data_IF_678020621792
#
_entry.id   IF_678020621792
#
_cell.length_a   1.000
_cell.length_b   1.000
_cell.length_c   1.000
_cell.angle_alpha   90.00
_cell.angle_beta   90.00
_cell.angle_gamma   90.00
#
_symmetry.space_group_name_H-M   'P 1'
#
loop_
_entity.id
_entity.type
_entity.pdbx_description
1 polymer ?
#
# COMPACT_ATOMS: atom_id res chain seq x y z
N UNK A 1 25.27 1.13 -58.78
CA UNK A 1 24.47 0.35 -58.61
C UNK A 1 24.61 0.25 -57.01
N UNK A 2 23.81 1.10 -56.08
CA UNK A 2 22.82 1.26 -55.92
C UNK A 2 21.95 -0.34 -54.65
N UNK A 3 22.61 0.02 -53.62
CA UNK A 3 21.51 0.07 -53.01
C UNK A 3 21.57 -1.52 -52.19
N UNK A 4 21.66 -1.82 -50.39
CA UNK A 4 20.04 -0.95 -49.45
C UNK A 4 20.76 -1.39 -48.28
N UNK A 5 20.57 -0.07 -47.20
CA UNK A 5 20.22 -0.29 -46.05
C UNK A 5 19.10 -0.91 -45.70
N UNK A 6 19.10 -2.12 -45.02
CA UNK A 6 18.36 -2.86 -44.18
C UNK A 6 18.00 -1.92 -42.61
N UNK A 7 17.01 -0.68 -42.53
CA UNK A 7 16.68 -1.12 -40.89
C UNK A 7 16.01 -1.31 -40.80
N UNK A 8 16.02 -2.62 -39.85
CA UNK A 8 14.79 -2.92 -39.21
C UNK A 8 14.91 -2.73 -37.99
N UNK A 9 13.47 -2.17 -38.60
CA UNK A 9 12.11 -1.25 -37.30
C UNK A 9 11.60 -2.50 -36.55
N UNK A 10 12.52 -2.39 -35.37
CA UNK A 10 11.89 -3.19 -33.98
C UNK A 10 10.62 -2.95 -33.85
N UNK A 11 9.79 -3.58 -34.56
CA UNK A 11 8.30 -3.19 -32.93
C UNK A 11 8.78 -3.54 -31.99
N UNK A 12 8.90 -2.36 -31.25
CA UNK A 12 8.74 -2.63 -29.51
C UNK A 12 7.76 -3.21 -29.76
N UNK A 13 7.06 -4.48 -29.46
CA UNK A 13 6.05 -5.10 -28.26
C UNK A 13 6.05 -4.29 -26.91
N UNK A 14 4.83 -3.03 -26.69
CA UNK A 14 4.80 -2.27 -25.75
C UNK A 14 3.67 -3.31 -25.44
N UNK A 15 4.78 -3.93 -24.06
CA UNK A 15 4.33 -4.76 -23.19
C UNK A 15 3.17 -4.04 -22.34
N UNK A 16 2.21 -4.79 -23.28
CA UNK A 16 0.29 -4.38 -22.56
C UNK A 16 0.33 -4.14 -21.15
N UNK A 17 0.82 -2.94 -20.38
CA UNK A 17 1.02 -2.46 -19.02
C UNK A 17 -0.48 -2.79 -18.35
N UNK A 18 -0.46 -4.38 -18.22
CA UNK A 18 -1.18 -4.70 -16.79
C UNK A 18 -1.71 -3.69 -16.23
N UNK A 19 -2.84 -2.82 -16.33
CA UNK A 19 -3.40 -1.80 -15.91
C UNK A 19 -3.70 -1.89 -14.51
N UNK A 20 -2.19 -1.78 -13.86
CA UNK A 20 -2.04 -2.18 -11.97
C UNK A 20 -1.79 -0.64 -11.53
N UNK A 21 -2.77 -0.69 -10.60
CA UNK A 21 -2.85 0.78 -10.10
C UNK A 21 -3.26 0.71 -8.36
N UNK A 22 -2.42 1.59 -7.52
CA UNK A 22 -2.96 1.92 -6.37
C UNK A 22 -3.42 2.83 -5.99
N UNK A 23 -4.78 3.29 -6.31
CA UNK A 23 -5.72 4.02 -6.17
C UNK A 23 -5.53 5.16 -5.05
N UNK A 24 -5.82 4.36 -3.89
CA UNK A 24 -5.65 5.46 -2.33
C UNK A 24 -4.66 4.38 -1.43
N UNK A 25 -3.97 4.81 -0.73
CA UNK A 25 -3.54 4.57 0.78
C UNK A 25 -3.91 5.47 1.81
N UNK A 26 -4.46 4.75 2.71
CA UNK A 26 -5.15 5.21 4.14
C UNK A 26 -4.58 4.39 5.71
N UNK A 27 -3.60 5.55 5.62
CA UNK A 27 -3.44 5.19 7.11
C UNK A 27 -4.04 5.56 8.09
N UNK A 28 -4.31 4.46 9.10
CA UNK A 28 -5.43 4.93 10.56
C UNK A 28 -4.96 4.44 11.84
N UNK A 29 -4.69 5.15 12.72
CA UNK A 29 -4.56 4.76 13.94
C UNK A 29 -5.12 3.70 14.19
N UNK A 30 -5.06 2.89 15.17
CA UNK A 30 -5.72 2.19 15.90
C UNK A 30 -5.98 2.01 17.68
N UNK A 31 -7.14 2.19 18.00
CA UNK A 31 -6.69 2.30 19.84
C UNK A 31 -6.88 0.88 20.01
N UNK A 32 -6.83 0.86 21.37
CA UNK A 32 -6.13 -0.49 22.16
C UNK A 32 -7.68 -2.08 21.99
N UNK A 33 -8.62 -0.89 21.86
CA UNK A 33 -9.96 -1.87 21.01
C UNK A 33 -9.54 -2.58 19.56
N UNK A 34 -8.16 -2.22 18.84
CA UNK A 34 -8.37 -1.86 17.07
C UNK A 34 -9.04 -1.60 16.21
N UNK A 35 -9.81 -0.44 16.99
CA UNK A 35 -10.69 0.50 16.25
C UNK A 35 -9.86 1.78 15.55
N UNK A 36 -10.23 2.05 14.29
CA UNK A 36 -9.77 3.32 13.64
C UNK A 36 -10.93 4.71 13.81
N UNK A 37 -12.27 3.96 13.50
CA UNK A 37 -13.15 4.88 14.06
C UNK A 37 -14.56 4.54 14.58
N UNK A 38 -15.24 5.07 15.52
CA UNK A 38 -16.74 4.68 16.45
C UNK A 38 -17.61 4.29 16.03
N UNK A 39 -18.07 4.86 14.53
CA UNK A 39 -19.05 4.50 13.59
C UNK A 39 -18.80 4.87 12.44
N UNK A 40 -19.55 4.62 11.35
CA UNK A 40 -19.33 4.49 9.95
C UNK A 40 -19.20 5.54 9.33
N UNK A 41 -19.36 6.83 9.91
CA UNK A 41 -19.33 8.35 9.40
C UNK A 41 -17.43 8.65 8.76
N UNK A 42 -17.85 9.41 7.90
CA UNK A 42 -16.31 9.63 7.53
C UNK A 42 -16.01 10.90 8.59
N UNK A 43 -16.62 12.03 8.86
CA UNK A 43 -16.80 12.92 9.47
C UNK A 43 -16.20 12.29 11.12
N UNK A 44 -16.84 11.30 11.71
CA UNK A 44 -16.39 11.08 12.74
C UNK A 44 -14.99 9.90 12.74
N UNK A 45 -14.78 9.46 11.59
CA UNK A 45 -13.59 8.81 11.60
C UNK A 45 -12.41 9.59 11.41
N UNK A 46 -12.73 10.72 11.35
CA UNK A 46 -11.50 12.36 10.85
C UNK A 46 -11.70 12.75 12.13
N UNK A 47 -12.31 13.09 13.55
CA UNK A 47 -12.74 13.17 14.45
C UNK A 47 -11.68 12.54 15.05
N UNK A 48 -12.14 11.42 15.23
CA UNK A 48 -11.24 10.34 16.19
C UNK A 48 -9.76 10.10 15.35
N UNK A 49 -9.89 9.95 14.32
CA UNK A 49 -8.24 10.20 13.98
C UNK A 49 -7.37 11.16 14.53
N UNK A 50 -8.01 12.54 14.80
CA UNK A 50 -7.45 13.59 15.26
C UNK A 50 -7.27 13.31 16.61
N UNK A 51 -8.31 12.78 17.34
CA UNK A 51 -8.18 12.57 19.19
C UNK A 51 -7.18 11.20 19.26
N UNK A 52 -7.00 10.56 17.94
CA UNK A 52 -5.69 9.33 18.37
C UNK A 52 -4.39 9.93 18.44
N UNK A 53 -4.44 10.81 17.87
CA UNK A 53 -2.90 11.68 17.56
C UNK A 53 -2.90 12.64 18.36
N UNK A 54 -3.55 13.17 19.37
CA UNK A 54 -3.09 13.73 20.55
C UNK A 54 -3.20 12.92 21.97
N UNK A 55 -3.60 11.58 21.39
CA UNK A 55 -3.70 10.40 22.45
C UNK A 55 -2.84 9.33 22.07
N UNK A 56 -1.72 9.84 21.85
CA UNK A 56 -0.93 8.21 21.33
C UNK A 56 -0.53 7.10 22.41
N UNK A 57 -0.80 7.43 24.00
CA UNK A 57 -1.20 6.05 25.08
C UNK A 57 -2.52 5.36 24.48
N UNK A 58 -3.20 5.84 23.57
CA UNK A 58 -4.23 5.66 23.75
C UNK A 58 -4.14 4.34 22.36
N UNK A 59 -3.15 4.60 21.46
CA UNK A 59 -2.85 4.09 20.29
C UNK A 59 -2.61 2.86 20.27
N UNK A 60 -3.08 1.91 19.80
CA UNK A 60 -2.12 0.49 20.19
C UNK A 60 -1.49 0.00 18.44
N UNK A 61 -2.04 0.28 17.34
CA UNK A 61 -1.36 -0.04 15.97
C UNK A 61 -1.62 1.05 14.98
N UNK A 62 -1.47 0.51 13.86
CA UNK A 62 -1.58 1.54 12.46
C UNK A 62 -2.33 1.17 11.76
N UNK A 63 -3.04 0.74 10.94
CA UNK A 63 -3.36 -0.01 9.78
C UNK A 63 -3.68 0.89 8.72
N UNK A 64 -3.19 0.34 7.55
CA UNK A 64 -3.18 0.77 5.74
C UNK A 64 -4.54 0.38 5.31
N UNK A 65 -5.31 1.05 5.17
CA UNK A 65 -6.24 0.67 4.35
C UNK A 65 -5.78 1.05 2.54
N UNK A 66 -5.73 0.33 1.83
CA UNK A 66 -5.04 0.22 0.48
C UNK A 66 -6.24 -0.04 -0.11
N UNK A 67 -6.29 0.92 -1.38
CA UNK A 67 -7.29 0.49 -2.81
C UNK A 67 -6.57 0.40 -3.89
N UNK A 68 -6.87 -0.85 -4.21
CA UNK A 68 -6.09 -0.87 -5.72
C UNK A 68 -6.78 -1.97 -6.69
N UNK A 69 -6.00 -1.91 -8.04
CA UNK A 69 -7.07 -2.31 -9.22
C UNK A 69 -5.63 -3.20 -9.63
N UNK A 70 -6.13 -4.13 -10.62
CA UNK A 70 -5.37 -4.91 -11.25
C UNK A 70 -6.35 -5.51 -12.50
N UNK A 71 -6.26 -5.35 -13.62
CA UNK A 71 -7.07 -6.21 -14.67
C UNK A 71 -6.89 -7.65 -15.19
N UNK A 72 -5.24 -8.07 -15.52
CA UNK A 72 -4.58 -8.97 -16.06
C UNK A 72 -3.28 -9.20 -14.63
N UNK A 73 -3.75 -10.26 -14.07
CA UNK A 73 -2.18 -10.90 -13.05
C UNK A 73 -2.60 -12.47 -12.58
N UNK A 74 -1.45 -12.98 -12.58
CA UNK A 74 -1.36 -13.94 -12.08
C UNK A 74 -1.84 -13.89 -10.09
N UNK A 75 -3.10 -14.42 -10.12
CA UNK A 75 -3.98 -13.73 -8.70
C UNK A 75 -3.38 -14.91 -7.72
N UNK A 76 -2.47 -16.08 -7.71
CA UNK A 76 -1.45 -16.69 -7.08
C UNK A 76 -0.68 -16.29 -6.56
N UNK A 77 -0.06 -15.54 -7.50
CA UNK A 77 1.20 -14.73 -7.10
C UNK A 77 1.13 -12.99 -6.65
N UNK A 78 -0.38 -12.59 -6.50
CA UNK A 78 -0.54 -11.04 -6.34
C UNK A 78 -0.32 -10.89 -5.29
N UNK A 79 0.41 -10.33 -4.56
CA UNK A 79 0.75 -9.85 -2.90
C UNK A 79 0.99 -8.17 -2.75
N UNK A 80 0.23 -7.63 -1.59
CA UNK A 80 0.25 -6.08 -1.69
C UNK A 80 1.05 -5.91 -0.14
N UNK A 81 2.74 -5.10 -0.56
CA UNK A 81 3.64 -4.70 0.06
C UNK A 81 3.26 -2.84 0.86
N UNK A 82 3.28 -2.97 2.09
CA UNK A 82 3.59 -1.90 2.86
C UNK A 82 4.81 -1.99 3.78
N UNK A 83 5.79 -0.97 3.05
CA UNK A 83 6.31 -0.48 4.01
C UNK A 83 6.66 0.74 5.05
N UNK A 84 7.49 0.99 6.17
CA UNK A 84 6.97 1.61 7.01
C UNK A 84 8.16 2.12 7.54
N UNK A 85 8.58 3.67 7.44
CA UNK A 85 9.77 4.03 8.17
C UNK A 85 9.36 4.71 9.60
N UNK A 86 9.82 4.52 10.37
CA UNK A 86 9.63 5.30 11.75
C UNK A 86 10.84 5.71 12.17
N UNK A 87 10.68 6.65 13.39
CA UNK A 87 11.73 7.52 14.38
C UNK A 87 13.15 6.33 15.52
N UNK A 88 12.03 4.84 15.24
CA UNK A 88 13.08 4.46 16.15
C UNK A 88 13.63 3.76 15.53
N UNK A 89 13.64 3.07 13.87
CA UNK A 89 14.54 2.53 13.40
C UNK A 89 15.03 2.48 12.24
N UNK A 90 15.96 2.42 11.89
CA UNK A 90 16.98 2.81 10.48
C UNK A 90 16.11 1.69 9.23
N UNK A 91 16.04 0.62 9.09
CA UNK A 91 15.56 -0.34 8.06
C UNK A 91 13.74 -0.26 8.27
N UNK A 92 13.39 -0.19 6.89
CA UNK A 92 11.60 -0.22 6.37
C UNK A 92 11.14 -1.28 7.35
N UNK A 93 10.49 -1.21 7.99
CA UNK A 93 9.36 -2.47 8.99
C UNK A 93 8.39 -2.90 7.33
N UNK A 94 8.26 -4.09 6.96
CA UNK A 94 7.51 -4.80 6.12
C UNK A 94 6.37 -5.45 6.48
N UNK A 95 5.11 -4.40 6.18
CA UNK A 95 3.77 -5.54 6.02
C UNK A 95 4.01 -5.98 4.60
N UNK A 96 3.53 -7.76 4.86
CA UNK A 96 3.21 -8.21 2.98
C UNK A 96 2.57 -8.95 3.47
N UNK A 97 1.04 -9.04 2.21
CA UNK A 97 0.13 -10.32 2.11
C UNK A 97 -0.26 -10.34 1.14
N UNK A 98 -0.51 -11.58 0.61
CA UNK A 98 -1.65 -12.28 -0.26
C UNK A 98 -2.52 -10.96 -0.82
N UNK A 99 -2.66 -10.75 -1.94
CA UNK A 99 -4.05 -9.57 -2.82
C UNK A 99 -4.82 -10.16 -3.21
N UNK A 100 -5.86 -10.62 -2.13
CA UNK A 100 -6.93 -11.36 -2.32
C UNK A 100 -8.08 -10.94 -3.47
N UNK A 101 -8.78 -11.55 -4.22
CA UNK A 101 -9.38 -10.97 -5.02
C UNK A 101 -11.02 -11.25 -4.30
N UNK A 102 -11.20 -10.14 -4.35
CA UNK A 102 -12.92 -9.63 -3.88
C UNK A 102 -14.08 -9.55 -5.09
N UNK A 103 -15.15 -9.80 -5.28
CA UNK A 103 -16.25 -9.16 -6.06
C UNK A 103 -16.57 -8.36 -6.44
N UNK A 104 -15.77 -7.19 -5.91
CA UNK A 104 -16.55 -5.89 -5.94
C UNK A 104 -14.85 -4.91 -6.92
N UNK A 105 -15.82 -3.84 -7.79
CA UNK A 105 -14.98 -2.83 -8.54
C UNK A 105 -14.00 -2.08 -7.96
N UNK A 106 -13.75 -2.33 -6.79
CA UNK A 106 -12.78 -1.68 -5.79
C UNK A 106 -12.13 -2.37 -5.03
N UNK A 107 -11.16 -2.95 -4.77
CA UNK A 107 -10.21 -3.81 -3.96
C UNK A 107 -9.52 -2.96 -2.66
N UNK A 108 -10.36 -3.54 -1.67
CA UNK A 108 -9.42 -2.84 -0.28
C UNK A 108 -8.70 -3.50 0.23
N UNK A 109 -7.55 -3.62 0.59
CA UNK A 109 -6.98 -4.66 1.39
C UNK A 109 -6.36 -3.74 2.58
N UNK A 110 -6.39 -4.32 3.92
CA UNK A 110 -5.96 -4.14 5.52
C UNK A 110 -4.47 -4.07 5.69
N UNK A 111 -4.07 -4.04 6.04
CA UNK A 111 -2.25 -4.20 6.69
C UNK A 111 -2.25 -3.71 7.71
N UNK A 112 -1.98 -4.56 8.73
CA UNK A 112 -2.22 -3.82 10.28
C UNK A 112 -0.71 -3.79 10.69
N UNK A 113 0.06 -2.90 10.94
CA UNK A 113 1.18 -2.85 12.65
C UNK A 113 0.31 -3.19 13.92
N UNK A 114 0.46 -4.02 14.27
CA UNK A 114 0.29 -4.76 15.54
C UNK A 114 1.17 -4.36 16.84
N UNK A 115 0.78 -4.28 18.20
CA UNK A 115 0.97 -3.65 19.47
C UNK A 115 2.63 -3.23 19.66
N UNK A 116 3.42 -4.69 19.60
CA UNK A 116 5.03 -4.51 19.42
C UNK A 116 5.55 -4.09 18.02
N UNK A 117 5.28 -4.49 17.24
CA UNK A 117 5.54 -4.20 15.73
C UNK A 117 5.30 -2.14 15.76
N UNK A 118 4.30 -1.66 15.97
CA UNK A 118 4.26 -0.38 16.12
C UNK A 118 4.80 0.50 17.47
N UNK A 119 5.15 -0.18 18.19
CA UNK A 119 5.94 0.23 19.48
C UNK A 119 7.59 0.70 18.82
N UNK A 120 7.95 -0.69 18.54
CA UNK A 120 9.04 -0.67 17.55
C UNK A 120 9.61 0.38 16.73
N UNK A 121 8.32 0.77 16.20
CA UNK A 121 8.78 2.00 14.42
C UNK A 121 8.28 2.76 15.31
N UNK A 122 8.08 3.41 16.23
CA UNK A 122 7.85 4.74 17.21
C UNK A 122 7.22 6.00 15.97
N UNK A 123 7.54 6.76 15.81
CA UNK A 123 6.71 7.51 14.98
C UNK A 123 6.70 7.21 13.63
N UNK A 124 5.82 7.29 13.06
CA UNK A 124 5.71 6.97 11.54
C UNK A 124 6.29 7.98 10.98
N UNK A 125 6.80 7.76 9.67
CA UNK A 125 7.72 9.29 9.37
C UNK A 125 7.32 8.86 7.94
N UNK A 126 7.25 8.04 7.05
CA UNK A 126 6.79 7.89 5.45
C UNK A 126 6.73 6.57 5.48
N UNK A 127 5.91 6.18 4.25
CA UNK A 127 5.25 4.56 3.61
C UNK A 127 5.45 4.40 2.17
N UNK A 128 5.62 3.26 2.24
CA UNK A 128 5.38 2.95 0.36
C UNK A 128 4.26 1.75 0.33
N UNK A 129 3.46 1.81 -0.29
CA UNK A 129 2.72 1.25 -0.91
C UNK A 129 2.96 0.38 -1.95
N UNK A 130 2.98 -1.04 -2.17
CA UNK A 130 3.54 -1.45 -3.49
C UNK A 130 2.50 -2.88 -3.84
N UNK A 131 2.13 -3.12 -5.11
CA UNK A 131 1.44 -4.51 -5.53
C UNK A 131 2.14 -5.35 -6.52
N UNK A 132 2.30 -6.50 -6.15
CA UNK A 132 3.35 -7.40 -6.91
C UNK A 132 2.43 -8.38 -7.30
N UNK A 133 3.65 -8.87 -8.48
CA UNK A 133 3.18 -10.12 -8.95
C UNK A 133 4.42 -11.13 -9.05
N UNK A 134 4.69 -12.07 -7.90
CA UNK A 134 5.83 -12.91 -7.84
C UNK A 134 7.12 -11.21 -7.63
N UNK A 135 7.55 -11.66 -7.85
CA UNK A 135 8.93 -10.96 -7.74
C UNK A 135 8.85 -9.43 -8.57
N UNK A 136 7.87 -9.00 -9.58
CA UNK A 136 8.13 -7.94 -10.38
C UNK A 136 6.51 -7.07 -9.93
N UNK A 137 6.88 -5.73 -9.36
CA UNK A 137 6.11 -4.75 -8.87
C UNK A 137 5.60 -4.13 -10.27
N UNK A 138 4.32 -4.07 -9.92
CA UNK A 138 3.25 -4.10 -10.67
C UNK A 138 2.42 -2.53 -10.48
N UNK A 139 2.56 -1.82 -9.35
CA UNK A 139 2.00 -0.47 -8.93
C UNK A 139 2.52 0.06 -7.70
N UNK A 140 3.30 1.49 -7.40
CA UNK A 140 3.26 1.88 -6.33
C UNK A 140 2.80 3.14 -5.83
N UNK A 141 2.56 3.27 -4.81
CA UNK A 141 2.24 4.81 -4.06
C UNK A 141 3.15 4.77 -2.81
N UNK A 142 3.59 6.08 -2.38
CA UNK A 142 4.80 6.37 -1.89
C UNK A 142 3.79 7.58 -0.97
N UNK A 143 4.20 7.81 0.53
CA UNK A 143 4.29 9.16 1.18
C UNK A 143 5.34 10.06 0.58
N UNK A 144 4.96 11.83 0.57
CA UNK A 144 5.85 12.78 0.75
C UNK A 144 6.97 12.61 0.85
N UNK A 145 7.61 11.94 1.84
CA UNK A 145 8.80 12.16 2.58
C UNK A 145 9.48 10.54 2.66
N UNK A 146 9.27 9.67 1.83
CA UNK A 146 9.54 8.50 1.07
C UNK A 146 11.17 8.48 0.30
#
# INVERSE_FOLDING_TARGET
MLLQLTLAAGFALNAEAATARIVKVLPHLLDNEGRHTLSPSLYERDAYQAFLRKNPDKCSGLRFDVQWKVQAADWSQLRLRVEIRGSKESKPLVLDQPARRNHWYSRWSSLTLDGESYQKVGDVISWRATLWEGDKPLAEQKSFLW
#
